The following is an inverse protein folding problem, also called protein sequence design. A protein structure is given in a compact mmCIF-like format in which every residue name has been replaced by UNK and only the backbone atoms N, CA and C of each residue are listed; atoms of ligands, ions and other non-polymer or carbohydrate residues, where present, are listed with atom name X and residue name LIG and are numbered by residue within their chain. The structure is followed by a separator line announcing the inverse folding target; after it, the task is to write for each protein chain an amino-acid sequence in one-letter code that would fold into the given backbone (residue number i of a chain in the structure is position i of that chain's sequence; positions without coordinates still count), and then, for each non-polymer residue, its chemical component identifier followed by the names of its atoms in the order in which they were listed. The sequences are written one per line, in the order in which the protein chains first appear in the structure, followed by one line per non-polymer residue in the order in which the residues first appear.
data_IF_183376793141
#
_entry.id   IF_183376793141
#
_cell.length_a   1.000
_cell.length_b   1.000
_cell.length_c   1.000
_cell.angle_alpha   90.00
_cell.angle_beta   90.00
_cell.angle_gamma   90.00
#
_symmetry.space_group_name_H-M   'P 1'
#
loop_
_entity.id
_entity.type
_entity.pdbx_description
1 polymer ?
#
# COMPACT_ATOMS: atom_id res chain seq x y z
N UNK A 1 -36.83 -33.20 3.94
CA UNK A 1 -36.66 -31.50 4.55
C UNK A 1 -35.01 -31.21 4.21
N UNK A 2 -34.81 -30.69 2.80
CA UNK A 2 -33.72 -30.59 2.52
C UNK A 2 -33.47 -28.89 3.27
N UNK A 3 -32.02 -29.36 4.07
CA UNK A 3 -30.73 -28.38 4.34
C UNK A 3 -30.42 -27.39 3.68
N UNK A 4 -31.17 -26.31 3.73
CA UNK A 4 -30.46 -25.19 2.99
C UNK A 4 -29.14 -25.08 3.44
N UNK A 5 -28.21 -25.26 3.12
CA UNK A 5 -26.51 -25.09 3.26
C UNK A 5 -26.03 -23.61 2.83
N UNK A 6 -26.96 -22.57 3.28
CA UNK A 6 -26.21 -20.64 3.34
C UNK A 6 -24.96 -21.30 3.17
N UNK A 7 -24.37 -21.24 1.65
CA UNK A 7 -22.73 -21.04 1.64
C UNK A 7 -22.54 -19.84 2.78
N UNK A 8 -21.17 -19.60 3.84
CA UNK A 8 -20.64 -18.39 3.87
C UNK A 8 -20.37 -17.73 3.06
N UNK A 9 -21.40 -16.20 2.96
CA UNK A 9 -20.78 -14.97 2.66
C UNK A 9 -19.47 -14.32 3.28
N UNK A 10 -18.85 -14.98 2.58
CA UNK A 10 -17.00 -14.01 2.96
C UNK A 10 -17.11 -12.92 2.62
N UNK A 11 -17.45 -12.38 3.45
CA UNK A 11 -17.74 -11.00 3.06
C UNK A 11 -16.01 -9.99 2.91
N UNK A 12 -15.95 -9.69 2.20
CA UNK A 12 -14.66 -9.55 1.65
C UNK A 12 -14.38 -8.22 2.64
N UNK A 13 -13.31 -8.27 3.39
CA UNK A 13 -13.11 -7.74 4.14
C UNK A 13 -11.92 -6.30 3.48
N UNK A 14 -13.16 -4.71 3.55
CA UNK A 14 -12.37 -4.31 2.84
C UNK A 14 -11.58 -2.63 3.50
N UNK A 15 -11.67 -1.31 3.30
CA UNK A 15 -10.90 -0.47 4.34
C UNK A 15 -12.58 0.42 4.76
N UNK A 16 -12.81 0.45 5.86
CA UNK A 16 -14.11 0.78 6.20
C UNK A 16 -14.24 1.93 6.82
N UNK A 17 -12.60 2.96 6.60
CA UNK A 17 -12.81 4.22 7.11
C UNK A 17 -11.00 4.37 6.87
N UNK A 18 -10.71 6.15 7.35
CA UNK A 18 -9.58 6.65 7.19
C UNK A 18 -9.03 5.92 8.11
N UNK A 19 -7.50 5.21 7.39
CA UNK A 19 -6.43 4.88 7.80
C UNK A 19 -5.32 4.71 7.64
N UNK A 20 -4.14 4.59 8.42
CA UNK A 20 -2.80 4.54 7.73
C UNK A 20 -2.07 3.32 7.86
N UNK A 21 -1.63 2.94 7.14
CA UNK A 21 -1.25 1.16 6.65
C UNK A 21 0.08 1.66 5.59
N UNK A 22 1.16 0.59 6.48
CA UNK A 22 2.33 0.39 5.87
C UNK A 22 1.68 -0.76 4.65
N UNK A 23 2.33 -0.81 3.61
CA UNK A 23 2.54 -2.39 2.55
C UNK A 23 3.75 -2.42 2.20
N UNK A 24 3.72 -3.88 2.13
CA UNK A 24 4.97 -4.27 1.98
C UNK A 24 5.19 -5.09 0.71
N UNK A 25 5.88 -4.66 -0.42
CA UNK A 25 6.11 -5.30 -1.43
C UNK A 25 7.33 -6.94 -1.50
N UNK A 26 6.59 -7.77 -1.31
CA UNK A 26 6.91 -9.32 -1.55
C UNK A 26 7.71 -9.33 -2.62
N UNK A 27 8.84 -9.54 -2.18
CA UNK A 27 9.95 -9.78 -3.39
C UNK A 27 9.98 -10.77 -4.52
N UNK A 28 9.63 -11.85 -4.03
CA UNK A 28 9.37 -12.83 -4.56
C UNK A 28 8.19 -12.65 -5.28
N UNK A 29 7.05 -12.56 -5.03
CA UNK A 29 5.54 -12.24 -5.88
C UNK A 29 4.83 -10.99 -6.17
N UNK A 30 6.01 -10.19 -6.16
CA UNK A 30 5.61 -8.27 -5.92
C UNK A 30 4.17 -8.33 -5.33
N UNK A 31 3.65 -9.48 -4.79
CA UNK A 31 2.38 -9.07 -4.04
C UNK A 31 2.60 -8.09 -3.00
N UNK A 32 1.16 -7.12 -2.83
CA UNK A 32 1.16 -6.53 -1.10
C UNK A 32 0.56 -7.11 0.14
N UNK A 33 1.54 -7.13 1.21
CA UNK A 33 1.13 -7.44 2.21
C UNK A 33 0.83 -6.00 2.94
N UNK A 34 -0.03 -6.27 3.73
CA UNK A 34 -0.99 -5.02 4.77
C UNK A 34 0.21 -5.24 6.01
N UNK A 35 0.59 -4.49 6.37
CA UNK A 35 1.56 -4.80 8.08
C UNK A 35 1.21 -3.09 8.88
N UNK A 36 1.29 -3.33 10.06
CA UNK A 36 1.21 -2.42 10.33
C UNK A 36 2.27 -1.42 11.05
N UNK A 37 3.60 -1.82 10.71
CA UNK A 37 4.63 -1.05 10.97
C UNK A 37 5.31 -1.25 10.20
N UNK A 38 6.58 -0.37 9.91
CA UNK A 38 7.39 -0.60 8.40
C UNK A 38 8.61 -1.33 8.91
N UNK A 39 8.94 -2.38 8.34
CA UNK A 39 9.94 -3.49 8.22
C UNK A 39 9.60 -4.81 9.32
N UNK A 40 8.36 -4.96 9.12
CA UNK A 40 7.69 -6.31 9.62
C UNK A 40 7.35 -6.68 7.71
N UNK A 41 7.95 -8.02 8.14
CA UNK A 41 8.11 -8.76 7.00
C UNK A 41 6.82 -9.70 6.84
N UNK A 42 6.30 -9.74 7.92
CA UNK A 42 4.90 -10.51 7.97
C UNK A 42 3.38 -10.17 8.06
N UNK A 43 2.80 -10.19 7.20
CA UNK A 43 1.22 -9.39 7.12
C UNK A 43 0.01 -10.31 6.70
N UNK A 44 -0.94 -9.56 6.36
CA UNK A 44 -2.38 -9.92 5.50
C UNK A 44 -2.10 -9.40 4.47
N UNK A 45 -1.85 -10.78 2.79
CA UNK A 45 -2.10 -10.77 1.73
C UNK A 45 -3.44 -9.85 1.65
N UNK A 46 -3.64 -8.29 0.85
CA UNK A 46 -4.33 -7.62 0.48
C UNK A 46 -5.49 -8.25 -0.52
N UNK A 47 -6.46 -8.17 0.17
CA UNK A 47 -7.71 -9.09 -0.64
C UNK A 47 -8.29 -8.14 -1.89
N UNK A 48 -9.13 -8.71 -2.72
CA UNK A 48 -9.18 -7.95 -4.09
C UNK A 48 -10.05 -6.74 -3.58
N UNK A 49 -11.16 -6.49 -2.81
CA UNK A 49 -11.86 -5.78 -2.33
C UNK A 49 -10.68 -4.53 -1.51
N UNK A 50 -9.88 -4.65 -0.90
CA UNK A 50 -8.84 -3.94 -0.22
C UNK A 50 -8.12 -3.37 -1.06
N UNK A 51 -7.74 -4.22 -2.44
CA UNK A 51 -6.86 -3.35 -3.32
C UNK A 51 -7.59 -2.25 -4.21
N UNK A 52 -8.97 -2.53 -4.46
CA UNK A 52 -10.08 -1.79 -5.01
C UNK A 52 -9.93 -0.51 -4.21
N UNK A 53 -9.88 -0.60 -2.95
CA UNK A 53 -10.25 0.23 -1.89
C UNK A 53 -8.69 1.43 -1.92
N UNK A 54 -7.85 0.57 -2.10
CA UNK A 54 -6.37 1.15 -2.16
C UNK A 54 -6.37 1.96 -3.40
N UNK A 55 -6.50 1.65 -4.27
CA UNK A 55 -6.73 2.34 -5.93
C UNK A 55 -7.89 3.55 -5.68
N UNK A 56 -9.15 3.44 -5.42
CA UNK A 56 -10.11 4.47 -5.43
C UNK A 56 -9.63 5.31 -3.93
N UNK A 57 -8.97 4.73 -2.69
CA UNK A 57 -9.06 5.92 -1.65
C UNK A 57 -7.83 6.43 -1.04
N UNK A 58 -6.93 5.60 -1.34
CA UNK A 58 -5.46 5.28 -1.29
C UNK A 58 -4.74 6.49 -1.97
N UNK A 59 -4.14 6.99 -1.00
CA UNK A 59 -2.92 8.17 -1.09
C UNK A 59 -1.74 7.79 -0.55
N UNK A 60 -0.61 7.80 -1.73
CA UNK A 60 0.77 7.36 -0.80
C UNK A 60 1.74 8.45 -0.63
N UNK A 61 1.66 8.55 0.57
CA UNK A 61 2.53 10.38 1.16
C UNK A 61 3.76 9.87 1.30
N UNK A 62 4.22 8.31 1.81
CA UNK A 62 5.60 7.96 1.90
C UNK A 62 6.39 6.42 1.18
N UNK A 63 7.32 6.60 0.91
CA UNK A 63 7.42 5.26 0.40
C UNK A 63 9.46 4.96 0.92
N UNK A 64 9.54 3.63 1.16
CA UNK A 64 10.90 3.29 1.92
C UNK A 64 11.59 1.92 0.50
N UNK A 65 12.56 1.91 0.98
CA UNK A 65 13.62 0.63 0.27
C UNK A 65 14.35 0.86 1.31
N UNK A 66 13.87 -0.40 1.97
CA UNK A 66 15.12 -1.63 2.47
C UNK A 66 16.03 -2.77 1.65
N UNK A 67 17.36 -2.30 1.93
CA UNK A 67 18.34 -2.70 1.48
C UNK A 67 18.74 -3.89 2.10
N UNK A 68 19.09 -4.90 2.27
CA UNK A 68 19.96 -5.83 2.97
C UNK A 68 21.90 -5.69 2.98
N UNK A 69 22.47 -5.96 3.50
CA UNK A 69 24.20 -4.96 3.51
C UNK A 69 24.75 -6.00 2.54
N UNK A 70 23.87 -7.11 2.29
CA UNK A 70 24.63 -7.77 0.75
C UNK A 70 24.67 -7.71 -0.43
N UNK A 71 23.69 -6.04 -1.04
CA UNK A 71 22.85 -6.08 -1.74
C UNK A 71 22.73 -4.50 -2.08
N UNK A 72 23.34 -3.93 -1.24
CA UNK A 72 23.31 -2.36 -0.99
C UNK A 72 23.55 -1.93 -2.28
N UNK A 73 24.77 -2.63 -2.95
CA UNK A 73 25.02 -1.82 -4.27
C UNK A 73 24.28 -2.02 -5.59
N UNK A 74 23.32 -2.92 -5.02
CA UNK A 74 22.03 -3.22 -6.03
C UNK A 74 20.75 -2.26 -5.81
N UNK A 75 20.91 -1.18 -4.92
CA UNK A 75 19.92 0.31 -4.54
C UNK A 75 19.48 0.63 -5.79
N UNK A 76 18.31 0.40 -5.94
CA UNK A 76 17.55 1.14 -7.26
C UNK A 76 17.87 2.66 -7.09
N UNK A 77 17.61 3.63 -7.88
CA UNK A 77 17.10 5.19 -7.97
C UNK A 77 16.23 5.90 -7.12
N UNK A 78 16.45 6.40 -6.97
CA UNK A 78 14.99 6.98 -6.05
C UNK A 78 13.74 7.93 -7.31
N UNK A 79 13.79 7.73 -8.17
CA UNK A 79 12.86 7.15 -9.52
C UNK A 79 12.28 6.04 -9.01
N UNK A 80 13.02 5.15 -9.08
CA UNK A 80 12.54 3.25 -9.48
C UNK A 80 11.55 3.14 -7.55
N UNK A 81 12.30 4.08 -6.89
CA UNK A 81 11.60 3.72 -5.19
C UNK A 81 10.15 4.61 -5.75
N UNK A 82 10.34 5.69 -5.91
CA UNK A 82 9.14 6.59 -5.74
C UNK A 82 7.85 6.50 -7.13
N UNK A 83 8.15 5.55 -8.17
CA UNK A 83 7.66 4.83 -9.53
C UNK A 83 7.29 4.08 -8.75
N UNK A 84 7.04 3.10 -7.58
CA UNK A 84 6.40 1.77 -7.04
C UNK A 84 4.88 1.73 -6.50
N UNK A 85 4.47 3.14 -6.08
CA UNK A 85 3.18 3.12 -6.23
C UNK A 85 1.78 3.32 -7.45
N UNK A 86 2.54 3.67 -8.51
CA UNK A 86 2.19 3.89 -9.92
C UNK A 86 1.87 2.56 -10.44
N UNK A 87 3.30 1.31 -9.91
CA UNK A 87 3.46 0.56 -10.41
C UNK A 87 1.61 -0.52 -9.80
N UNK A 88 1.02 -0.03 -8.69
CA UNK A 88 -0.50 -0.81 -7.92
C UNK A 88 -1.31 0.48 -8.63
N UNK A 89 -1.23 1.24 -9.10
CA UNK A 89 -2.53 2.40 -9.60
C UNK A 89 -2.72 3.23 -8.36
N UNK A 90 -1.90 3.17 -6.98
CA UNK A 90 -1.97 4.12 -6.40
C UNK A 90 -2.09 5.58 -6.34
N UNK A 91 -2.80 6.41 -5.63
CA UNK A 91 -2.70 7.68 -6.18
C UNK A 91 -1.42 8.10 -5.45
N UNK A 92 -0.60 9.51 -5.55
CA UNK A 92 0.85 9.61 -4.80
C UNK A 92 0.38 11.50 -5.28
N UNK A 93 0.98 12.31 -4.22
CA UNK A 93 1.00 13.31 -4.52
C UNK A 93 2.03 13.78 -4.93
N UNK A 94 2.33 14.80 -5.48
CA UNK A 94 3.37 15.79 -6.31
C UNK A 94 4.89 15.19 -5.27
N UNK A 95 5.60 14.56 -6.31
CA UNK A 95 6.63 14.29 -6.03
C UNK A 95 7.71 14.38 -4.73
N UNK A 96 7.62 16.03 -4.63
CA UNK A 96 8.25 16.73 -3.73
C UNK A 96 7.47 16.61 -2.36
N UNK A 97 6.14 16.07 -2.29
CA UNK A 97 5.54 15.94 -1.16
C UNK A 97 5.56 14.83 -0.83
N UNK A 98 5.72 13.73 -1.38
CA UNK A 98 6.55 12.19 -0.75
C UNK A 98 7.83 11.90 -0.48
N UNK A 99 7.76 11.47 0.69
CA UNK A 99 9.00 11.25 2.01
C UNK A 99 9.39 9.97 1.22
N UNK A 100 11.23 10.11 1.17
CA UNK A 100 11.55 8.45 0.46
C UNK A 100 12.59 8.16 1.74
N UNK A 101 12.38 7.27 1.66
CA UNK A 101 13.36 6.58 3.16
C UNK A 101 14.26 5.29 2.37
N UNK A 102 15.92 5.68 2.27
CA UNK A 102 16.37 4.31 2.44
C UNK A 102 17.58 3.92 3.55
N UNK A 103 17.24 2.66 3.35
CA UNK A 103 17.90 1.76 4.78
C UNK A 103 18.37 0.90 4.55
N UNK A 104 19.98 0.42 4.95
CA UNK A 104 20.60 -0.56 5.57
C UNK A 104 19.81 -1.41 6.45
N UNK A 105 19.48 -2.76 5.88
CA UNK A 105 19.09 -3.56 7.30
C UNK A 105 19.66 -4.77 7.07
N UNK A 106 19.49 -5.44 8.56
CA UNK A 106 20.13 -6.74 8.93
C UNK A 106 19.25 -8.26 8.07
N UNK A 107 19.68 -8.68 8.60
CA UNK A 107 19.40 -10.14 7.75
C UNK A 107 18.01 -10.71 8.48
N UNK A 108 17.55 -10.27 9.86
CA UNK A 108 16.28 -10.67 10.51
C UNK A 108 15.35 -9.53 9.82
N UNK A 109 15.16 -8.51 9.53
CA UNK A 109 14.66 -7.41 9.18
C UNK A 109 14.31 -7.58 7.45
N UNK A 110 12.72 -7.30 7.74
CA UNK A 110 12.59 -7.41 6.58
C UNK A 110 13.44 -6.23 4.92
N UNK A 111 13.25 -6.38 3.73
CA UNK A 111 13.55 -5.99 2.68
C UNK A 111 13.42 -5.71 1.72
N UNK A 112 13.07 -4.96 0.51
CA UNK A 112 12.57 -4.69 -0.11
C UNK A 112 11.51 -2.94 -0.25
N UNK A 113 10.19 -3.11 -1.36
CA UNK A 113 9.98 -2.19 -0.77
C UNK A 113 8.68 -1.72 -0.33
N UNK A 114 8.67 -0.36 0.21
CA UNK A 114 7.43 -0.15 1.09
C UNK A 114 6.44 1.18 0.66
N UNK A 115 5.52 1.09 1.24
CA UNK A 115 4.71 2.66 1.15
C UNK A 115 4.17 2.36 2.19
N UNK A 116 4.00 3.91 2.27
CA UNK A 116 3.05 4.16 3.42
C UNK A 116 1.44 4.63 2.95
N UNK A 117 0.99 4.25 3.02
CA UNK A 117 -0.76 4.51 2.33
C UNK A 117 -1.86 5.06 3.44
N UNK A 118 -2.39 5.99 3.11
CA UNK A 118 -3.56 7.13 4.06
C UNK A 118 -4.47 6.60 3.09
N UNK A 119 -5.60 5.53 3.93
CA UNK A 119 -6.53 5.64 2.94
C UNK A 119 -7.66 6.51 3.44
N UNK A 120 -8.10 7.73 2.52
CA UNK A 120 -9.17 9.02 2.54
C UNK A 120 -10.73 8.03 2.75
N UNK A 121 -11.03 8.79 3.95
CA UNK A 121 -12.84 8.85 3.99
C UNK A 121 -13.31 9.36 2.77
N UNK A 122 -14.66 8.69 2.95
CA UNK A 122 -15.45 9.18 1.95
C UNK A 122 -16.12 10.36 1.70
N UNK A 123 -16.11 11.23 3.33
CA UNK A 123 -16.35 12.87 3.42
C UNK A 123 -14.99 13.64 2.37
N UNK A 124 -13.86 13.03 2.63
CA UNK A 124 -12.80 13.56 1.71
C UNK A 124 -13.00 13.55 0.39
N UNK A 125 -12.98 11.96 -0.14
CA UNK A 125 -13.65 11.64 -1.19
C UNK A 125 -14.37 12.73 -1.93
N UNK A 126 -15.76 12.65 -1.28
CA UNK A 126 -16.69 13.99 -2.05
C UNK A 126 -16.82 15.02 -2.05
N UNK A 127 -15.59 15.45 -1.36
CA UNK A 127 -14.96 17.06 -1.59
C UNK A 127 -14.44 17.50 -2.66
N UNK A 128 -13.27 16.27 -2.87
CA UNK A 128 -12.29 16.29 -4.00
C UNK A 128 -12.98 16.43 -5.60
N UNK A 129 -14.41 15.36 -5.82
CA UNK A 129 -15.45 15.24 -6.72
C UNK A 129 -16.09 16.85 -7.25
N UNK A 130 -16.60 17.23 -5.87
CA UNK A 130 -17.22 18.71 -6.08
C UNK A 130 -16.35 20.17 -6.04
N UNK A 131 -15.23 19.40 -6.08
CA UNK A 131 -13.90 21.23 -6.07
C UNK A 131 -13.46 20.82 -8.00
N UNK A 132 -13.63 19.59 -8.50
CA UNK A 132 -13.34 19.11 -9.71
C UNK A 132 -14.26 19.33 -10.71
N UNK A 133 -15.76 19.62 -10.71
CA UNK A 133 -17.21 19.71 -11.24
C UNK A 133 -16.58 21.30 -11.77
N UNK A 134 -16.54 21.23 -13.17
CA UNK A 134 -16.86 22.89 -14.12
C UNK A 134 -17.93 23.39 -13.68
N UNK A 135 -18.12 25.09 -13.69
CA UNK A 135 -19.52 25.51 -13.29
C UNK A 135 -19.93 25.91 -15.17
#
# INVERSE_FOLDING_TARGET
MEAHQTAPVVEEKGFDGPSEVWLHVQPATQRLLLVPELGIGTGEELTPKMMQDLQRKGLCDAVAYHAGYEQYWKMPSQEAILRTPSLYSIETPLPHKVKLDTRLVKQDEARGFWMHVRIRGEEELQHLQETEAPA
#
